data_IF_136977466063
#
_entry.id   IF_136977466063
#
_cell.length_a   1.000
_cell.length_b   1.000
_cell.length_c   1.000
_cell.angle_alpha   90.00
_cell.angle_beta   90.00
_cell.angle_gamma   90.00
#
_symmetry.space_group_name_H-M   'P 1'
#
loop_
_entity.id
_entity.type
_entity.pdbx_description
1 polymer ?
#
# COMPACT_ATOMS: atom_id res chain seq x y z
N UNK A 1 5.31 -19.56 -28.32
CA UNK A 1 3.86 -19.17 -28.11
C UNK A 1 3.51 -19.08 -26.71
N UNK A 2 4.02 -17.88 -25.87
CA UNK A 2 3.75 -17.77 -24.49
C UNK A 2 2.46 -17.39 -24.03
N UNK A 3 1.64 -18.47 -23.11
CA UNK A 3 0.70 -18.46 -22.92
C UNK A 3 0.90 -17.05 -21.71
N UNK A 4 0.21 -16.11 -21.58
CA UNK A 4 -0.12 -15.36 -20.25
C UNK A 4 -0.94 -15.46 -19.41
N UNK A 5 -0.66 -16.36 -18.23
CA UNK A 5 -1.72 -17.10 -17.52
C UNK A 5 -2.31 -15.46 -17.14
N UNK A 6 -3.75 -15.29 -17.06
CA UNK A 6 -4.17 -13.89 -16.23
C UNK A 6 -4.02 -14.16 -14.77
N UNK A 7 -3.33 -13.99 -14.08
CA UNK A 7 -2.75 -14.17 -11.96
C UNK A 7 -4.59 -13.48 -11.97
N UNK A 8 -5.63 -14.02 -11.55
CA UNK A 8 -6.81 -13.47 -10.83
C UNK A 8 -6.27 -12.99 -9.50
N UNK A 9 -6.41 -12.20 -9.22
CA UNK A 9 -5.71 -11.60 -7.86
C UNK A 9 -7.08 -12.00 -6.68
N UNK A 10 -6.78 -12.43 -5.48
CA UNK A 10 -7.40 -13.12 -4.72
C UNK A 10 -7.91 -12.01 -4.02
N UNK A 11 -9.20 -11.67 -4.12
CA UNK A 11 -10.62 -11.17 -3.54
C UNK A 11 -11.02 -12.43 -2.45
N UNK A 12 -10.10 -12.25 -1.28
CA UNK A 12 -10.74 -12.84 0.25
C UNK A 12 -11.53 -11.71 0.62
N UNK A 13 -13.01 -11.72 0.12
CA UNK A 13 -14.01 -11.33 1.26
C UNK A 13 -14.03 -12.44 2.20
N UNK A 14 -14.18 -12.35 3.26
CA UNK A 14 -14.58 -12.97 4.49
C UNK A 14 -15.77 -13.14 4.53
N UNK A 15 -16.28 -14.10 3.61
CA UNK A 15 -17.92 -14.59 4.02
C UNK A 15 -17.48 -16.08 3.77
N UNK A 16 -17.77 -17.18 4.96
CA UNK A 16 -17.37 -18.70 5.00
C UNK A 16 -17.52 -19.14 3.58
N UNK A 17 -16.96 -20.17 3.13
CA UNK A 17 -16.63 -20.84 2.60
C UNK A 17 -15.96 -21.74 3.55
N UNK A 18 -17.14 -22.69 3.41
CA UNK A 18 -16.94 -24.19 4.14
C UNK A 18 -16.81 -24.95 3.05
N UNK A 19 -16.04 -25.99 2.82
CA UNK A 19 -16.01 -27.10 2.44
C UNK A 19 -14.92 -26.51 1.11
N UNK A 20 -13.54 -27.48 0.47
CA UNK A 20 -12.60 -27.32 -0.32
C UNK A 20 -11.45 -27.23 -0.18
N UNK A 21 -10.88 -28.24 0.00
CA UNK A 21 -9.35 -28.78 0.57
C UNK A 21 -8.66 -27.91 0.52
N UNK A 22 -8.32 -27.50 1.61
CA UNK A 22 -6.65 -26.78 1.02
C UNK A 22 -5.81 -27.58 1.76
N UNK A 23 -4.50 -27.91 1.62
CA UNK A 23 -3.28 -28.61 2.19
C UNK A 23 -2.87 -27.49 3.44
N UNK A 24 -3.44 -27.33 4.34
CA UNK A 24 -2.73 -26.41 5.43
C UNK A 24 -1.76 -26.85 5.65
N UNK A 25 -0.50 -25.95 5.00
CA UNK A 25 0.39 -25.74 5.37
C UNK A 25 0.88 -24.94 6.23
N UNK A 26 1.10 -25.58 7.17
CA UNK A 26 1.68 -25.35 8.54
C UNK A 26 2.87 -25.00 8.15
N UNK A 27 2.40 -22.97 7.91
CA UNK A 27 3.57 -22.10 7.96
C UNK A 27 3.60 -21.35 9.04
N UNK A 28 4.63 -22.61 10.07
CA UNK A 28 5.21 -22.27 11.30
C UNK A 28 5.45 -20.40 10.98
N UNK A 29 4.64 -20.20 11.88
CA UNK A 29 4.83 -18.42 11.94
C UNK A 29 6.09 -18.00 12.99
N UNK A 30 6.81 -17.84 12.32
CA UNK A 30 8.48 -17.25 12.55
C UNK A 30 8.71 -16.25 11.54
N UNK A 31 7.38 -15.03 11.99
CA UNK A 31 8.13 -13.97 10.53
C UNK A 31 8.44 -13.06 11.76
N UNK A 32 9.86 -13.02 12.15
CA UNK A 32 10.77 -12.16 12.51
C UNK A 32 10.98 -10.78 11.46
N UNK A 33 10.04 -9.76 11.72
CA UNK A 33 10.04 -8.73 10.95
C UNK A 33 11.48 -8.47 10.75
N UNK A 34 11.88 -8.17 9.35
CA UNK A 34 13.48 -8.15 9.39
C UNK A 34 13.49 -6.71 9.57
N UNK A 35 14.38 -6.25 10.24
CA UNK A 35 15.18 -4.94 10.47
C UNK A 35 16.37 -4.49 9.50
N UNK A 36 15.44 -3.51 8.97
CA UNK A 36 16.56 -2.78 7.77
C UNK A 36 16.55 -1.02 7.78
N UNK A 37 17.76 -1.05 7.22
CA UNK A 37 17.86 0.50 6.94
C UNK A 37 16.94 0.62 5.94
N UNK A 38 16.26 1.78 5.86
CA UNK A 38 15.65 2.38 4.77
C UNK A 38 16.54 2.38 3.57
N UNK A 39 16.25 2.41 2.53
CA UNK A 39 17.23 2.70 1.14
C UNK A 39 16.33 4.39 1.17
N UNK A 40 17.84 5.49 0.23
CA UNK A 40 17.43 7.05 0.59
C UNK A 40 16.23 7.60 0.03
N UNK A 41 15.78 6.88 -1.55
CA UNK A 41 14.41 7.11 -2.04
C UNK A 41 13.25 6.36 -0.79
N UNK A 42 13.36 5.25 -0.44
CA UNK A 42 12.37 5.20 0.86
C UNK A 42 12.01 6.00 2.13
N UNK A 43 13.29 6.03 2.93
CA UNK A 43 13.46 6.97 3.54
C UNK A 43 12.47 8.82 3.44
N UNK A 44 13.30 9.32 2.29
CA UNK A 44 12.52 10.72 1.62
C UNK A 44 11.26 10.33 1.87
N UNK A 45 10.92 9.41 1.18
CA UNK A 45 8.79 8.76 1.14
C UNK A 45 8.69 8.94 2.66
N UNK A 46 9.32 8.02 3.64
CA UNK A 46 8.64 8.07 4.96
C UNK A 46 8.72 9.33 5.72
N UNK A 47 9.79 10.54 5.16
CA UNK A 47 9.89 11.64 5.73
C UNK A 47 8.86 12.48 5.67
N UNK A 48 8.34 12.10 4.12
CA UNK A 48 7.34 13.41 3.45
C UNK A 48 5.99 12.80 4.18
N UNK A 49 5.79 11.75 4.09
CA UNK A 49 4.31 10.68 4.82
C UNK A 49 4.20 11.38 6.43
N UNK A 50 5.42 11.19 7.42
CA UNK A 50 5.74 12.26 8.48
C UNK A 50 5.25 13.26 8.99
N UNK A 51 6.00 14.19 8.23
CA UNK A 51 5.74 15.62 7.83
C UNK A 51 4.24 16.29 7.87
N UNK A 52 3.71 15.02 6.81
CA UNK A 52 2.67 15.38 6.08
C UNK A 52 1.43 15.48 7.16
N UNK A 53 1.86 14.58 8.33
CA UNK A 53 0.89 14.35 9.42
C UNK A 53 1.00 15.08 10.44
N UNK A 54 2.49 15.63 10.92
CA UNK A 54 2.80 16.57 11.72
C UNK A 54 2.60 18.15 11.35
N UNK A 55 1.97 18.69 12.52
CA UNK A 55 2.52 20.15 11.76
C UNK A 55 4.25 20.49 11.87
N UNK A 56 4.50 20.70 10.05
CA UNK A 56 5.45 20.68 9.22
C UNK A 56 6.85 20.42 9.45
N UNK A 57 7.41 20.70 10.58
CA UNK A 57 8.60 20.94 11.06
C UNK A 57 9.66 20.47 11.99
N UNK A 58 8.52 20.36 12.70
CA UNK A 58 9.46 19.29 14.20
C UNK A 58 9.87 18.06 13.88
N UNK A 59 9.84 17.23 12.52
CA UNK A 59 10.74 15.87 11.96
C UNK A 59 11.84 16.39 11.43
N UNK A 60 13.14 16.31 12.00
CA UNK A 60 13.98 16.57 10.88
C UNK A 60 14.32 14.64 10.30
N UNK A 61 15.03 14.55 9.08
CA UNK A 61 15.99 13.75 8.60
C UNK A 61 17.26 13.27 9.74
N UNK A 62 17.43 11.65 9.69
CA UNK A 62 18.62 11.47 10.66
C UNK A 62 19.86 12.01 9.98
N UNK A 63 20.14 12.39 8.80
CA UNK A 63 21.41 12.69 8.22
C UNK A 63 21.73 14.23 8.35
N UNK A 64 20.29 14.77 8.98
CA UNK A 64 20.52 16.53 9.21
C UNK A 64 21.30 16.98 10.45
N UNK A 65 22.87 16.90 10.12
CA UNK A 65 23.07 16.84 11.57
C UNK A 65 24.39 18.17 11.48
N UNK A 66 24.43 19.48 12.27
CA UNK A 66 24.15 18.63 13.62
C UNK A 66 22.46 19.10 13.47
N UNK A 67 21.93 18.47 15.06
CA UNK A 67 20.18 18.82 14.77
C UNK A 67 20.12 20.01 15.63
N UNK A 68 19.37 20.52 15.57
CA UNK A 68 19.13 21.52 16.88
C UNK A 68 18.22 20.56 18.44
N UNK A 69 18.65 21.24 19.39
CA UNK A 69 17.94 21.11 20.69
C UNK A 69 16.78 20.94 20.66
N UNK A 70 15.87 19.40 21.25
CA UNK A 70 14.56 19.24 21.27
C UNK A 70 14.08 18.49 19.42
N UNK A 71 14.75 18.71 18.54
CA UNK A 71 14.85 18.08 17.53
C UNK A 71 14.29 17.17 17.25
N UNK A 72 12.86 16.70 16.97
CA UNK A 72 12.40 14.87 16.79
C UNK A 72 13.04 14.77 15.51
N UNK A 73 13.47 13.45 15.48
CA UNK A 73 14.04 12.67 14.36
C UNK A 73 13.43 11.44 14.11
N UNK A 74 13.37 11.10 12.89
CA UNK A 74 12.86 10.09 11.72
C UNK A 74 14.01 9.24 12.35
N UNK A 75 14.25 7.86 12.63
CA UNK A 75 15.15 6.87 12.44
C UNK A 75 15.30 6.48 11.08
N UNK A 76 16.15 6.23 11.16
CA UNK A 76 16.55 5.53 9.62
C UNK A 76 16.53 3.92 8.94
N UNK A 77 15.52 3.71 9.87
CA UNK A 77 15.24 2.29 9.74
C UNK A 77 14.04 1.60 10.49
N UNK A 78 13.81 0.28 10.12
CA UNK A 78 12.52 0.02 10.28
C UNK A 78 12.30 -1.35 10.26
N UNK A 79 11.47 -1.95 10.02
CA UNK A 79 10.86 -3.08 9.44
C UNK A 79 10.19 -3.63 7.83
N UNK A 80 10.74 -4.92 7.51
CA UNK A 80 9.85 -4.81 6.84
C UNK A 80 8.48 -5.94 7.34
N UNK A 81 7.57 -5.74 6.23
CA UNK A 81 5.98 -6.49 6.54
C UNK A 81 5.82 -7.12 5.32
N UNK A 82 5.28 -8.48 5.56
CA UNK A 82 4.57 -8.83 4.40
C UNK A 82 3.70 -8.80 4.54
N UNK A 83 2.54 -8.52 5.57
CA UNK A 83 1.50 -8.50 5.39
C UNK A 83 0.86 -7.24 6.78
N UNK A 84 -0.18 -6.23 6.32
CA UNK A 84 -0.69 -5.70 7.61
C UNK A 84 -2.23 -5.13 6.90
N UNK A 85 -2.82 -5.17 8.37
CA UNK A 85 -4.48 -4.66 8.21
C UNK A 85 -4.44 -3.19 7.80
N UNK A 86 -5.50 -3.21 7.36
CA UNK A 86 -5.82 -1.37 7.20
C UNK A 86 -7.33 -0.83 7.40
N UNK A 87 -7.86 -0.57 7.27
CA UNK A 87 -9.43 0.02 7.62
C UNK A 87 -10.20 -0.92 7.40
N UNK A 88 -11.33 -1.33 8.00
CA UNK A 88 -12.36 -2.66 8.05
C UNK A 88 -11.80 -3.85 7.83
N UNK A 89 -10.54 -4.28 8.59
CA UNK A 89 -9.71 -5.20 8.93
C UNK A 89 -9.36 -5.82 7.42
N UNK A 90 -8.95 -4.79 6.39
CA UNK A 90 -8.13 -5.48 4.88
C UNK A 90 -7.23 -5.62 5.04
N UNK A 91 -6.65 -7.04 5.13
CA UNK A 91 -5.47 -7.42 5.09
C UNK A 91 -4.90 -6.94 3.63
N UNK A 92 -3.87 -6.97 3.83
CA UNK A 92 -2.65 -6.22 2.58
C UNK A 92 -1.36 -6.87 2.52
N UNK A 93 -1.32 -7.38 1.40
CA UNK A 93 0.26 -8.63 1.44
C UNK A 93 0.90 -8.09 0.37
N UNK A 94 2.26 -8.47 0.44
CA UNK A 94 2.83 -8.68 -0.81
C UNK A 94 3.22 -10.07 -1.33
N UNK A 95 2.35 -11.00 -0.76
CA UNK A 95 2.34 -12.01 -1.88
C UNK A 95 1.86 -11.94 -3.06
N UNK A 96 2.66 -12.84 -4.07
CA UNK A 96 1.98 -12.59 -5.22
C UNK A 96 1.19 -13.40 -5.71
N UNK A 97 -0.28 -12.70 -6.44
CA UNK A 97 0.08 -11.47 -7.20
C UNK A 97 0.13 -10.08 -5.91
N UNK A 98 0.74 -9.46 -6.12
CA UNK A 98 0.79 -8.24 -5.36
C UNK A 98 -0.89 -7.13 -5.54
N UNK A 99 -1.26 -6.85 -4.22
CA UNK A 99 -2.42 -6.25 -3.92
C UNK A 99 -2.27 -5.12 -5.09
N UNK A 100 -3.55 -4.83 -5.55
CA UNK A 100 -3.89 -3.46 -6.32
C UNK A 100 -4.84 -2.61 -5.04
N UNK A 101 -4.74 -1.61 -4.63
CA UNK A 101 -5.65 -0.93 -3.45
C UNK A 101 -6.35 0.58 -4.66
N UNK A 102 -7.16 0.36 -3.84
CA UNK A 102 -7.85 1.90 -4.18
C UNK A 102 -7.81 3.16 -2.45
N UNK A 103 -7.16 3.93 -2.92
CA UNK A 103 -6.66 4.88 -1.78
C UNK A 103 -7.62 6.34 -1.90
N UNK A 104 -7.62 7.14 -0.89
CA UNK A 104 -7.95 8.87 -1.06
C UNK A 104 -6.35 9.53 -0.82
N UNK A 105 -6.60 10.71 -1.42
CA UNK A 105 -5.12 11.51 -1.21
C UNK A 105 -5.70 12.51 -1.21
N UNK A 106 -6.15 13.75 -0.60
CA UNK A 106 -6.71 14.80 -1.34
C UNK A 106 -8.28 15.21 -1.35
N UNK A 107 -8.40 13.87 -0.84
CA UNK A 107 -10.22 13.64 -1.51
C UNK A 107 -10.53 13.17 -2.74
N UNK A 108 -9.18 13.03 -3.72
CA UNK A 108 -9.31 12.22 -5.13
C UNK A 108 -9.20 10.88 -4.49
N UNK A 109 -9.86 10.01 -5.51
CA UNK A 109 -9.86 8.61 -5.88
C UNK A 109 -8.58 8.07 -6.85
N UNK A 110 -7.77 7.02 -5.91
CA UNK A 110 -6.58 7.10 -6.43
C UNK A 110 -6.53 5.63 -6.34
N UNK A 111 -5.30 5.03 -7.22
CA UNK A 111 -5.46 3.97 -7.81
C UNK A 111 -3.62 2.99 -7.78
N UNK A 112 -3.58 1.64 -6.97
CA UNK A 112 -1.93 2.00 -7.37
C UNK A 112 -1.60 0.40 -6.67
N UNK A 113 -0.74 -0.16 -7.36
CA UNK A 113 -0.08 -1.63 -6.76
C UNK A 113 0.77 -1.66 -5.84
N UNK A 114 0.58 -2.28 -4.68
CA UNK A 114 1.44 -2.00 -3.36
C UNK A 114 2.65 -2.83 -4.02
N UNK A 115 4.09 -1.68 -3.35
CA UNK A 115 5.07 -2.21 -3.77
C UNK A 115 5.81 -2.90 -2.22
N UNK A 116 5.93 -2.12 -1.25
CA UNK A 116 6.36 -2.24 -0.03
C UNK A 116 5.79 -1.84 1.13
N UNK A 117 5.75 -2.66 2.19
CA UNK A 117 5.14 -2.81 3.50
C UNK A 117 6.24 -2.42 4.66
N UNK A 118 6.02 -0.81 5.22
CA UNK A 118 7.43 -0.42 6.37
C UNK A 118 6.57 -0.03 7.56
N UNK A 119 7.15 -1.13 8.74
CA UNK A 119 7.11 -0.46 10.05
C UNK A 119 7.91 0.11 10.64
N UNK A 120 7.65 1.49 10.61
CA UNK A 120 8.64 2.26 11.31
C UNK A 120 8.27 3.13 12.79
N UNK A 121 9.33 3.24 13.44
CA UNK A 121 9.12 4.40 14.89
C UNK A 121 8.49 5.49 13.87
N UNK A 122 7.77 6.28 14.64
CA UNK A 122 7.21 7.58 14.36
C UNK A 122 7.57 8.39 15.94
N UNK A 123 8.24 9.03 15.45
CA UNK A 123 8.82 9.86 16.85
C UNK A 123 8.15 10.15 18.02
N UNK A 124 6.66 10.56 17.54
CA UNK A 124 5.95 10.74 18.10
C UNK A 124 4.55 9.97 18.73
N UNK A 125 4.70 8.97 17.93
CA UNK A 125 3.46 7.86 17.86
C UNK A 125 4.27 6.45 18.16
N UNK A 126 3.02 5.59 18.73
CA UNK A 126 3.07 4.25 18.69
C UNK A 126 3.69 4.04 16.96
N UNK A 127 4.48 2.85 16.83
CA UNK A 127 5.08 2.31 15.60
C UNK A 127 3.82 2.38 14.18
N UNK A 128 4.05 2.90 13.37
CA UNK A 128 3.61 3.32 12.18
C UNK A 128 3.61 2.25 10.80
N UNK A 129 2.70 2.44 10.09
CA UNK A 129 2.48 1.69 8.77
C UNK A 129 2.78 2.16 7.61
N UNK A 130 3.82 2.24 7.11
CA UNK A 130 3.74 3.13 5.45
C UNK A 130 3.71 2.05 4.52
N UNK A 131 3.23 2.26 3.22
CA UNK A 131 3.01 2.03 2.01
C UNK A 131 3.25 2.32 1.13
N UNK A 132 4.73 1.80 0.30
CA UNK A 132 4.97 2.11 -0.72
C UNK A 132 3.77 1.89 -2.06
N UNK A 133 3.60 2.46 -2.94
CA UNK A 133 2.98 1.63 -3.98
C UNK A 133 3.71 2.12 -5.09
N UNK A 134 2.80 1.90 -6.29
CA UNK A 134 3.12 2.28 -7.32
C UNK A 134 1.57 2.23 -7.84
N UNK A 135 1.63 4.12 -8.26
CA UNK A 135 0.37 4.80 -9.11
C UNK A 135 0.05 4.06 -10.18
N UNK A 136 -1.45 3.81 -10.30
CA UNK A 136 -1.85 3.61 -11.46
C UNK A 136 -3.00 4.17 -12.44
N UNK A 137 -2.75 4.94 -13.63
CA UNK A 137 -3.07 5.48 -13.86
C UNK A 137 -4.66 4.80 -14.80
N UNK A 138 -6.17 5.04 -14.26
CA UNK A 138 -7.29 4.04 -14.73
C UNK A 138 -7.73 4.54 -16.00
N UNK A 139 -7.32 3.62 -17.20
CA UNK A 139 -7.86 3.66 -18.39
C UNK A 139 -9.46 4.09 -18.67
N UNK A 140 -10.03 3.51 -17.66
CA UNK A 140 -11.84 3.35 -17.34
C UNK A 140 -11.87 3.97 -16.46
N UNK A 141 -11.98 5.14 -15.97
CA UNK A 141 -12.67 5.75 -14.51
C UNK A 141 -13.98 6.39 -15.14
N UNK A 142 -14.75 6.32 -14.23
CA UNK A 142 -16.14 6.92 -13.88
C UNK A 142 -15.97 8.26 -15.24
N UNK A 143 -16.20 8.47 -16.51
CA UNK A 143 -16.65 9.03 -16.94
C UNK A 143 -18.00 9.32 -17.83
N UNK A 144 -18.81 10.28 -17.67
CA UNK A 144 -20.20 10.42 -18.32
C UNK A 144 -20.36 11.04 -19.72
N UNK A 145 -18.81 11.23 -20.50
CA UNK A 145 -18.64 11.24 -21.92
C UNK A 145 -18.41 9.73 -22.58
N UNK A 146 -17.74 9.11 -21.68
CA UNK A 146 -17.00 8.28 -22.72
C UNK A 146 -18.17 7.01 -23.20
N UNK A 147 -18.33 6.74 -24.54
CA UNK A 147 -18.94 5.53 -25.09
C UNK A 147 -18.77 4.53 -24.17
N UNK A 148 -18.10 3.59 -23.55
CA UNK A 148 -18.07 2.70 -23.19
C UNK A 148 -18.73 2.26 -21.82
N UNK A 149 -19.60 2.98 -21.43
CA UNK A 149 -20.17 2.56 -19.75
C UNK A 149 -20.34 1.65 -19.60
N UNK A 150 -21.19 0.85 -20.46
CA UNK A 150 -21.06 -0.59 -19.38
C UNK A 150 -20.08 -1.25 -19.68
N UNK A 151 -18.75 -1.17 -20.14
CA UNK A 151 -17.77 -1.81 -19.86
C UNK A 151 -17.39 -1.14 -18.70
N UNK A 152 -17.34 0.00 -17.89
CA UNK A 152 -16.55 0.80 -16.77
C UNK A 152 -17.63 0.55 -15.79
N UNK A 153 -19.12 0.27 -16.20
CA UNK A 153 -19.99 -0.26 -14.47
C UNK A 153 -19.70 -1.76 -14.73
N UNK A 154 -19.41 -2.64 -15.46
CA UNK A 154 -18.88 -4.21 -14.79
C UNK A 154 -17.48 -3.75 -14.36
N UNK A 155 -16.63 -3.10 -14.90
CA UNK A 155 -15.20 -2.97 -14.32
C UNK A 155 -15.42 -2.48 -12.60
N UNK A 156 -16.42 -1.52 -12.83
CA UNK A 156 -16.72 -0.87 -11.04
C UNK A 156 -17.60 -2.05 -10.20
N UNK A 157 -18.43 -2.68 -10.83
CA UNK A 157 -19.03 -4.01 -10.27
C UNK A 157 -18.03 -4.83 -9.38
N UNK A 158 -16.62 -5.32 -10.56
CA UNK A 158 -16.11 -5.98 -10.31
C UNK A 158 -14.67 -5.77 -9.43
N UNK A 159 -14.80 -4.54 -8.96
CA UNK A 159 -13.49 -3.69 -8.59
C UNK A 159 -12.45 -3.92 -9.25
N UNK A 160 -12.79 -4.16 -10.31
CA UNK A 160 -11.35 -4.01 -11.55
C UNK A 160 -10.89 -2.44 -11.80
N UNK A 161 -9.17 -2.64 -11.94
CA UNK A 161 -9.12 -1.84 -12.39
C UNK A 161 -8.28 -1.58 -13.68
N UNK A 162 -8.27 -1.05 -14.89
CA UNK A 162 -7.70 -1.36 -16.09
C UNK A 162 -7.07 0.05 -16.72
N UNK A 163 -5.79 -0.25 -16.71
CA UNK A 163 -4.86 0.93 -16.40
C UNK A 163 -3.28 0.64 -16.83
N UNK A 164 -2.51 1.43 -16.70
CA UNK A 164 -1.15 1.45 -16.73
C UNK A 164 -0.45 1.81 -15.36
N UNK A 165 0.58 1.37 -14.66
CA UNK A 165 1.11 1.34 -13.85
C UNK A 165 2.45 2.69 -13.83
N UNK A 166 2.48 3.42 -13.56
CA UNK A 166 3.34 4.87 -13.29
C UNK A 166 4.23 3.93 -12.99
N UNK A 167 5.66 4.63 -13.38
CA UNK A 167 7.15 4.15 -12.79
C UNK A 167 7.41 4.69 -11.30
N UNK A 168 6.84 5.93 -11.12
CA UNK A 168 6.93 6.47 -9.61
C UNK A 168 6.32 5.84 -8.63
N UNK A 169 6.63 6.38 -7.71
CA UNK A 169 6.76 5.77 -6.19
C UNK A 169 5.98 6.92 -5.45
N UNK A 170 4.96 6.22 -4.71
CA UNK A 170 4.32 7.19 -3.97
C UNK A 170 4.24 6.64 -2.43
N UNK A 171 3.84 7.22 -1.50
CA UNK A 171 4.04 6.52 -0.34
C UNK A 171 2.60 7.27 0.74
N UNK A 172 2.01 5.82 1.04
CA UNK A 172 0.45 6.19 1.90
C UNK A 172 0.39 5.35 2.83
N UNK A 173 -0.43 5.83 4.19
CA UNK A 173 -0.69 5.47 5.05
C UNK A 173 -1.55 3.72 4.92
N UNK A 174 -1.79 3.19 6.07
CA UNK A 174 -3.34 2.99 6.08
C UNK A 174 -4.19 2.83 5.68
N UNK A 175 -4.42 3.91 6.54
CA UNK A 175 -6.34 4.97 7.01
C UNK A 175 -6.43 5.38 5.38
N UNK A 176 -5.13 5.43 4.46
CA UNK A 176 -5.88 6.33 2.93
C UNK A 176 -6.33 4.91 2.11
N UNK A 177 -6.51 3.67 2.82
CA UNK A 177 -7.30 2.80 2.04
C UNK A 177 -8.21 2.35 1.96
N UNK A 178 -9.13 2.48 1.65
CA UNK A 178 -10.57 2.27 0.97
C UNK A 178 -10.97 0.77 0.83
N UNK A 179 -10.62 0.02 -0.42
CA UNK A 179 -10.60 -1.16 -0.70
C UNK A 179 -9.52 -1.82 -1.34
N UNK A 180 -9.49 -3.26 -1.13
CA UNK A 180 -9.21 -4.36 -2.72
C UNK A 180 -9.58 -4.06 -4.01
N UNK A 181 -8.88 -3.89 -4.95
CA UNK A 181 -8.92 -4.39 -6.21
C UNK A 181 -8.29 -5.19 -6.68
N UNK A 182 -8.80 -5.57 -8.17
CA UNK A 182 -8.12 -6.30 -9.36
C UNK A 182 -7.85 -5.29 -9.59
N UNK A 183 -6.33 -6.03 -10.54
CA UNK A 183 -5.93 -5.21 -12.15
C UNK A 183 -5.21 -6.45 -12.93
#
# INVERSE_FOLDING_TARGET
>A
MMTKVIAQQRLLVMDGIKDGGFVEMKIESRNRHQKIVFAQNDYELILQLVRGKTNYEAVRAWSDFPHPVGSTILPQGGYLLLSCHGPKDLKITLLPPHNCIQYRQNGLLHYGMVQQLYKYHHPNEQPQIAITISSIHNSFAKDPTNPSKVFQFICYLMKLVIGQKLPELTIISTNQISNLMAY
#
